data_IF_808745399333
#
_entry.id   IF_808745399333
#
_cell.length_a   1.000
_cell.length_b   1.000
_cell.length_c   1.000
_cell.angle_alpha   90.00
_cell.angle_beta   90.00
_cell.angle_gamma   90.00
#
_symmetry.space_group_name_H-M   'P 1'
#
loop_
_entity.id
_entity.type
_entity.pdbx_description
1 polymer ?
#
# COMPACT_ATOMS: atom_id res chain seq x y z
N UNK A 1 -64.75 39.47 16.12
CA UNK A 1 -63.51 40.52 15.93
C UNK A 1 -63.32 41.34 15.59
N UNK A 2 -63.15 43.21 16.11
CA UNK A 2 -63.02 44.40 14.88
C UNK A 2 -62.15 44.51 14.16
N UNK A 3 -62.34 44.20 13.29
CA UNK A 3 -61.35 44.86 11.89
C UNK A 3 -59.88 45.42 12.48
N UNK A 4 -60.12 46.29 13.43
CA UNK A 4 -58.79 46.67 13.98
C UNK A 4 -57.91 45.88 14.56
N UNK A 5 -58.44 44.54 15.09
CA UNK A 5 -57.99 43.82 16.07
C UNK A 5 -56.76 42.77 14.70
N UNK A 6 -58.11 42.77 13.76
CA UNK A 6 -57.19 41.81 12.69
C UNK A 6 -56.13 42.46 11.73
N UNK A 7 -56.14 43.58 11.57
CA UNK A 7 -54.78 44.29 11.11
C UNK A 7 -53.73 44.69 12.13
N UNK A 8 -53.95 44.82 13.55
CA UNK A 8 -53.14 44.42 14.45
C UNK A 8 -52.43 42.99 14.66
N UNK A 9 -52.67 42.09 14.51
CA UNK A 9 -52.25 41.03 14.54
C UNK A 9 -51.55 40.61 12.96
N UNK A 10 -52.14 41.33 12.31
CA UNK A 10 -51.34 40.86 10.70
C UNK A 10 -50.19 41.87 10.29
N UNK A 11 -49.97 43.01 11.40
CA UNK A 11 -48.74 43.82 11.64
C UNK A 11 -47.58 43.55 12.21
N UNK A 12 -48.11 42.77 13.68
CA UNK A 12 -47.40 42.11 14.40
C UNK A 12 -46.86 40.77 13.96
N UNK A 13 -47.08 39.78 13.16
CA UNK A 13 -47.00 38.88 12.18
C UNK A 13 -45.51 39.16 10.90
N UNK A 14 -45.88 40.25 10.50
CA UNK A 14 -45.58 40.83 9.68
C UNK A 14 -44.09 41.43 10.24
N UNK A 15 -43.81 42.63 11.13
CA UNK A 15 -42.85 42.74 11.63
C UNK A 15 -41.70 41.45 12.72
N UNK A 16 -42.43 40.17 12.79
CA UNK A 16 -41.87 39.36 13.41
C UNK A 16 -41.21 38.46 12.37
N UNK A 17 -42.03 37.94 10.52
CA UNK A 17 -41.77 37.43 10.23
C UNK A 17 -40.16 38.41 9.25
N UNK A 18 -40.24 39.72 9.45
CA UNK A 18 -39.12 40.73 8.85
C UNK A 18 -38.19 40.35 9.92
N UNK A 19 -38.33 40.56 11.15
CA UNK A 19 -37.13 40.46 12.31
C UNK A 19 -36.63 38.86 11.89
N UNK A 20 -37.38 37.97 11.68
CA UNK A 20 -36.86 36.47 11.62
C UNK A 20 -36.12 36.36 10.32
N UNK A 21 -36.15 37.32 8.74
CA UNK A 21 -35.82 37.30 7.90
C UNK A 21 -34.33 38.23 7.64
N UNK A 22 -34.44 39.43 8.68
CA UNK A 22 -33.07 40.01 9.39
C UNK A 22 -32.51 39.10 9.49
N UNK A 23 -32.45 38.28 10.55
CA UNK A 23 -31.49 37.40 11.10
C UNK A 23 -30.98 36.14 9.77
N UNK A 24 -31.82 35.79 9.61
CA UNK A 24 -31.26 35.22 7.89
C UNK A 24 -30.21 35.98 7.16
N UNK A 25 -30.55 37.10 6.83
CA UNK A 25 -29.45 38.06 5.98
C UNK A 25 -28.44 39.14 6.53
N UNK A 26 -28.06 38.55 7.54
CA UNK A 26 -26.74 39.16 8.02
C UNK A 26 -25.47 37.85 7.71
N UNK A 27 -25.38 38.33 6.72
CA UNK A 27 -24.36 37.79 5.47
C UNK A 27 -23.16 37.90 6.34
N UNK A 28 -22.16 37.04 6.97
CA UNK A 28 -20.82 36.36 6.48
C UNK A 28 -20.23 37.44 5.97
N UNK A 29 -19.54 38.17 7.23
CA UNK A 29 -18.11 39.32 6.78
C UNK A 29 -17.03 38.97 8.10
N UNK A 30 -16.04 38.67 8.07
CA UNK A 30 -15.30 38.43 9.20
C UNK A 30 -15.78 37.99 10.50
N UNK A 31 -15.73 36.45 11.02
CA UNK A 31 -15.89 35.41 11.51
C UNK A 31 -14.36 34.91 11.18
N UNK A 32 -14.17 35.08 11.06
CA UNK A 32 -12.36 34.92 12.25
C UNK A 32 -12.92 33.38 12.84
N UNK A 33 -13.20 32.61 12.78
CA UNK A 33 -13.44 31.37 13.70
C UNK A 33 -12.62 31.30 14.75
N UNK A 34 -13.10 31.80 15.93
CA UNK A 34 -12.64 32.33 16.88
C UNK A 34 -13.14 30.87 17.80
N UNK A 35 -12.67 29.53 17.08
CA UNK A 35 -12.24 28.64 17.79
C UNK A 35 -10.99 28.50 18.97
N UNK A 36 -12.04 28.28 20.29
CA UNK A 36 -10.91 28.86 21.34
C UNK A 36 -9.04 27.88 20.78
N UNK A 37 -8.83 29.19 20.97
CA UNK A 37 -7.37 29.02 20.89
C UNK A 37 -7.01 27.89 21.87
N UNK A 38 -6.52 26.65 21.68
CA UNK A 38 -6.32 25.58 22.44
C UNK A 38 -4.94 26.09 23.22
N UNK A 39 -5.08 26.54 24.51
CA UNK A 39 -4.18 26.81 25.62
C UNK A 39 -3.12 25.24 25.60
N UNK A 40 -2.36 24.67 25.35
CA UNK A 40 -1.83 23.20 25.81
C UNK A 40 -0.52 23.99 26.97
N UNK A 41 -1.01 24.24 28.01
CA UNK A 41 -0.23 23.79 29.00
C UNK A 41 0.82 22.97 29.44
N UNK A 42 2.28 24.41 29.41
CA UNK A 42 3.37 24.03 28.81
C UNK A 42 4.34 23.93 28.04
N UNK A 43 3.67 24.72 26.97
CA UNK A 43 4.36 25.14 25.87
C UNK A 43 5.00 26.24 26.23
N UNK A 44 6.06 26.06 24.93
CA UNK A 44 6.84 27.99 24.85
C UNK A 44 6.04 28.88 24.30
N UNK A 45 6.12 30.05 24.61
CA UNK A 45 5.34 31.50 24.16
C UNK A 45 5.67 30.86 22.26
N UNK A 46 6.47 31.04 21.86
CA UNK A 46 6.70 30.59 20.07
C UNK A 46 6.35 29.60 19.79
N UNK A 47 5.73 27.93 20.52
CA UNK A 47 5.01 27.00 20.15
C UNK A 47 3.77 27.25 20.35
N UNK A 48 2.93 28.21 21.57
CA UNK A 48 1.63 28.23 21.61
C UNK A 48 1.61 29.51 20.45
N UNK A 49 1.78 30.12 19.69
CA UNK A 49 1.82 31.28 18.87
C UNK A 49 2.11 30.65 17.95
N UNK A 50 2.64 29.65 17.26
CA UNK A 50 2.62 28.92 15.89
C UNK A 50 1.15 27.95 16.23
N UNK A 51 0.81 27.45 17.59
CA UNK A 51 -0.50 27.02 17.47
C UNK A 51 -1.79 27.50 17.10
N UNK A 52 -1.92 28.67 17.52
CA UNK A 52 -2.59 29.84 17.55
C UNK A 52 -2.83 30.32 15.61
N UNK A 53 -1.57 30.53 15.16
CA UNK A 53 -1.41 30.75 14.50
C UNK A 53 -2.04 30.09 12.63
N UNK A 54 -1.85 28.96 13.35
CA UNK A 54 -2.73 27.44 12.56
C UNK A 54 -3.80 26.99 13.13
N UNK A 55 -4.63 27.51 13.86
CA UNK A 55 -6.23 27.29 14.19
C UNK A 55 -6.00 25.96 14.86
N UNK A 56 -5.07 25.26 15.53
CA UNK A 56 -4.68 23.80 16.11
C UNK A 56 -5.70 23.67 16.94
N UNK A 57 -6.44 22.73 17.24
CA UNK A 57 -6.76 21.72 18.58
C UNK A 57 -5.99 21.26 19.63
N UNK A 58 -6.09 21.28 21.05
CA UNK A 58 -5.13 20.00 21.38
C UNK A 58 -5.09 19.22 21.04
N UNK A 59 -6.17 18.63 20.30
CA UNK A 59 -6.33 16.84 19.74
C UNK A 59 -5.57 17.12 18.14
N UNK A 60 -4.90 18.21 17.32
CA UNK A 60 -3.80 18.28 16.24
C UNK A 60 -3.06 18.10 16.89
N UNK A 61 -2.48 18.79 17.58
CA UNK A 61 -0.95 19.20 18.26
C UNK A 61 -0.69 17.72 19.10
N UNK A 62 -1.61 17.24 19.89
CA UNK A 62 -1.66 15.68 20.26
C UNK A 62 -0.87 14.70 18.90
N UNK A 63 -1.71 14.85 18.12
CA UNK A 63 -1.60 13.74 16.92
C UNK A 63 -0.29 14.20 15.97
N UNK A 64 0.11 15.79 15.86
CA UNK A 64 0.96 15.86 15.80
C UNK A 64 2.19 15.49 16.20
N UNK A 65 2.74 16.13 17.83
CA UNK A 65 3.04 14.91 18.52
C UNK A 65 3.73 13.63 18.42
N UNK A 66 2.36 13.00 18.19
CA UNK A 66 2.43 11.36 17.45
C UNK A 66 3.51 11.05 16.57
N UNK A 67 3.70 11.60 15.51
CA UNK A 67 4.16 11.29 14.14
C UNK A 67 5.59 11.98 14.44
N UNK A 68 5.85 13.65 14.63
CA UNK A 68 6.95 14.23 14.76
C UNK A 68 8.28 13.32 15.22
N UNK A 69 9.00 13.15 14.56
CA UNK A 69 10.24 12.29 15.38
C UNK A 69 11.79 13.67 14.33
N UNK A 70 12.35 13.61 15.74
CA UNK A 70 13.41 15.14 15.38
C UNK A 70 13.92 13.74 14.78
N UNK A 71 15.33 15.17 14.07
CA UNK A 71 16.80 14.28 13.58
C UNK A 71 17.34 13.94 14.64
N UNK A 72 18.21 12.71 14.50
CA UNK A 72 19.23 12.01 15.43
C UNK A 72 17.98 11.04 16.27
N UNK A 73 16.47 10.57 16.15
CA UNK A 73 15.81 9.63 16.47
C UNK A 73 15.28 9.10 15.77
N UNK A 74 15.54 7.38 16.04
CA UNK A 74 15.11 6.78 15.33
C UNK A 74 13.65 6.28 15.15
N UNK A 75 12.92 6.01 14.12
CA UNK A 75 11.27 5.23 14.04
C UNK A 75 11.38 4.22 14.57
N UNK A 76 10.60 3.78 15.69
CA UNK A 76 10.53 2.83 16.19
C UNK A 76 10.76 1.61 15.85
N UNK A 77 9.72 1.46 14.76
CA UNK A 77 9.79 0.32 13.49
C UNK A 77 9.59 0.92 12.16
N UNK A 78 9.60 -0.33 11.17
CA UNK A 78 10.16 -0.25 9.74
C UNK A 78 8.42 -0.87 9.43
N UNK A 79 8.15 -0.43 8.24
CA UNK A 79 7.43 -0.98 7.43
C UNK A 79 7.64 -0.94 5.82
N UNK A 80 7.34 -2.16 5.30
CA UNK A 80 7.61 -2.80 4.46
C UNK A 80 6.34 -2.15 2.95
N UNK A 81 6.66 -1.82 2.23
CA UNK A 81 5.50 -1.02 1.52
C UNK A 81 5.78 -1.11 0.00
N UNK A 82 4.76 -2.13 -0.82
CA UNK A 82 4.52 -2.41 -1.83
C UNK A 82 4.76 -0.71 -3.06
N UNK A 83 5.80 -1.00 -3.89
CA UNK A 83 6.04 0.83 -4.53
C UNK A 83 4.61 0.71 -6.13
N UNK A 84 3.65 -0.77 -6.00
CA UNK A 84 2.52 -0.13 -7.09
C UNK A 84 3.15 -0.77 -8.27
N UNK A 85 3.07 -0.06 -9.21
CA UNK A 85 3.24 0.06 -10.70
C UNK A 85 4.84 0.45 -10.60
N UNK A 86 5.34 0.83 -9.85
CA UNK A 86 6.79 1.10 -10.18
C UNK A 86 7.48 0.11 -9.84
N UNK A 87 7.39 -1.08 -9.35
CA UNK A 87 8.18 -2.25 -9.20
C UNK A 87 9.06 -2.42 -8.13
N UNK A 88 9.12 -1.42 -7.26
CA UNK A 88 9.99 -1.11 -6.22
C UNK A 88 9.35 -1.96 -4.79
N UNK A 89 10.06 -2.01 -3.41
CA UNK A 89 9.85 -2.08 -2.66
C UNK A 89 9.90 -1.22 -1.85
N UNK A 90 9.34 -0.51 -0.64
CA UNK A 90 9.98 0.84 0.41
C UNK A 90 10.12 0.36 1.37
N UNK A 91 10.96 0.96 2.09
CA UNK A 91 11.21 1.04 3.92
C UNK A 91 10.78 2.27 4.08
N UNK A 92 10.29 2.18 4.86
CA UNK A 92 9.71 3.15 5.85
C UNK A 92 9.45 3.35 7.09
N UNK A 93 9.79 4.57 7.69
CA UNK A 93 9.81 3.93 8.96
C UNK A 93 8.67 4.82 10.03
N UNK A 94 8.00 4.28 10.40
CA UNK A 94 7.20 4.70 11.43
C UNK A 94 6.99 5.07 12.77
N UNK A 95 6.73 6.01 13.18
CA UNK A 95 5.85 6.95 13.06
C UNK A 95 5.78 8.38 12.12
N UNK A 96 7.46 8.33 11.00
CA UNK A 96 7.52 9.50 10.61
C UNK A 96 7.31 9.70 9.41
N UNK A 97 7.09 8.33 8.59
CA UNK A 97 6.73 7.96 7.51
C UNK A 97 7.58 8.44 6.30
N UNK A 98 8.68 8.75 7.06
CA UNK A 98 9.98 8.78 5.73
C UNK A 98 10.44 7.40 5.25
N UNK A 99 10.33 7.45 3.61
CA UNK A 99 11.19 6.63 2.74
C UNK A 99 12.44 6.94 3.47
N UNK A 100 13.26 5.14 3.66
CA UNK A 100 14.13 4.98 4.49
C UNK A 100 15.12 4.60 3.15
N UNK A 101 14.58 3.76 2.81
CA UNK A 101 15.14 3.26 1.34
C UNK A 101 13.69 2.93 0.15
N UNK A 102 14.52 2.38 -0.79
CA UNK A 102 14.07 2.04 -1.92
C UNK A 102 14.94 0.34 -2.74
N UNK A 103 14.34 0.01 -2.63
CA UNK A 103 14.55 -1.99 -3.03
C UNK A 103 14.21 -1.47 -4.27
N UNK A 104 15.61 -2.09 -5.15
CA UNK A 104 14.77 -2.71 -6.87
C UNK A 104 14.51 -3.64 -6.90
N UNK A 105 13.68 -4.25 -7.19
CA UNK A 105 12.94 -5.56 -7.66
C UNK A 105 12.29 -5.85 -8.93
N UNK A 106 11.45 -5.31 -9.68
CA UNK A 106 11.32 -5.61 -10.97
C UNK A 106 11.04 -4.38 -11.91
N UNK A 107 11.70 -3.22 -11.71
CA UNK A 107 11.85 -2.22 -12.39
C UNK A 107 13.22 -2.14 -12.35
N UNK A 108 14.48 -1.80 -13.17
CA UNK A 108 15.97 -0.91 -13.00
C UNK A 108 15.64 0.13 -12.04
N UNK A 109 16.47 0.63 -11.55
CA UNK A 109 16.78 1.84 -10.81
C UNK A 109 17.95 2.37 -11.18
N UNK A 110 18.06 3.08 -12.33
CA UNK A 110 19.41 3.75 -12.76
C UNK A 110 20.31 4.72 -11.76
N UNK A 111 19.59 5.44 -10.76
CA UNK A 111 20.84 6.00 -9.94
C UNK A 111 21.14 4.88 -8.91
N UNK A 112 20.95 3.38 -8.89
CA UNK A 112 21.49 2.39 -7.89
C UNK A 112 22.29 1.56 -8.89
N UNK A 113 22.25 1.86 -10.01
CA UNK A 113 22.95 1.22 -11.09
C UNK A 113 22.12 -0.24 -11.03
N UNK A 114 21.03 -0.78 -10.38
CA UNK A 114 20.37 -2.08 -10.60
C UNK A 114 19.42 -2.46 -11.95
N UNK A 115 19.99 -3.33 -12.63
CA UNK A 115 19.34 -3.54 -13.92
C UNK A 115 20.02 -3.12 -14.78
N UNK A 116 21.54 -2.52 -14.86
CA UNK A 116 22.05 -1.68 -15.63
C UNK A 116 23.90 -2.28 -15.88
N UNK A 117 24.32 -3.52 -16.60
CA UNK A 117 25.32 -3.54 -17.07
C UNK A 117 25.91 -4.90 -16.19
N UNK A 118 25.48 -4.91 -14.85
CA UNK A 118 25.96 -6.08 -14.25
C UNK A 118 25.18 -7.58 -14.75
N UNK A 119 25.85 -8.67 -14.48
CA UNK A 119 25.96 -9.93 -15.04
C UNK A 119 24.69 -10.62 -14.10
N UNK A 120 24.62 -10.20 -12.98
CA UNK A 120 24.20 -11.46 -12.30
C UNK A 120 22.91 -10.69 -11.77
N UNK A 121 22.51 -9.76 -12.28
CA UNK A 121 21.06 -8.89 -12.13
C UNK A 121 20.57 -9.74 -13.87
N UNK A 122 21.44 -9.04 -14.79
CA UNK A 122 20.75 -9.18 -16.16
C UNK A 122 20.40 -10.77 -15.95
N UNK A 123 21.47 -11.96 -16.10
CA UNK A 123 20.55 -13.07 -15.24
C UNK A 123 19.30 -13.53 -14.78
N UNK A 124 19.60 -12.72 -13.51
CA UNK A 124 17.94 -12.55 -12.93
C UNK A 124 16.92 -11.95 -13.39
N UNK A 125 17.14 -10.75 -14.18
CA UNK A 125 15.49 -10.83 -14.86
C UNK A 125 15.75 -11.71 -16.11
N UNK A 126 16.34 -12.15 -16.77
CA UNK A 126 16.54 -13.11 -17.79
C UNK A 126 15.63 -14.53 -16.93
N UNK A 127 16.20 -15.17 -15.91
CA UNK A 127 15.28 -15.71 -14.69
C UNK A 127 13.70 -15.37 -14.66
N UNK A 128 13.30 -14.02 -14.64
CA UNK A 128 12.44 -13.34 -13.89
C UNK A 128 11.05 -13.34 -15.65
N UNK A 129 12.25 -13.48 -17.12
CA UNK A 129 10.86 -13.25 -18.16
C UNK A 129 10.24 -13.48 -18.14
N UNK A 130 9.13 -13.18 -19.45
CA UNK A 130 8.27 -13.56 -19.65
C UNK A 130 7.81 -13.94 -20.78
N UNK A 131 7.68 -15.06 -21.09
CA UNK A 131 7.74 -15.91 -22.71
C UNK A 131 9.08 -15.13 -23.39
N UNK A 132 10.09 -15.02 -22.82
CA UNK A 132 11.46 -14.02 -23.84
C UNK A 132 11.23 -12.30 -24.33
N UNK A 133 10.14 -12.08 -23.63
CA UNK A 133 9.90 -10.43 -23.83
C UNK A 133 10.94 -9.64 -23.21
N UNK A 134 11.96 -10.07 -22.48
CA UNK A 134 12.63 -9.00 -21.52
C UNK A 134 12.29 -7.82 -20.85
N UNK A 135 10.70 -8.25 -20.27
CA UNK A 135 10.28 -7.22 -19.37
C UNK A 135 10.68 -7.13 -18.16
N UNK A 136 11.36 -5.70 -17.84
CA UNK A 136 11.80 -4.85 -16.76
C UNK A 136 11.22 -3.59 -16.18
N UNK A 137 9.81 -4.19 -16.35
CA UNK A 137 8.57 -3.30 -15.44
C UNK A 137 7.66 -4.41 -14.30
N UNK A 138 7.44 -4.22 -13.33
CA UNK A 138 6.65 -4.86 -12.82
C UNK A 138 5.73 -3.75 -12.13
N UNK A 139 4.38 -4.56 -10.98
CA UNK A 139 3.48 -4.08 -10.54
C UNK A 139 3.23 -4.83 -8.97
N UNK A 140 3.93 -4.43 -8.20
CA UNK A 140 4.31 -4.88 -6.73
C UNK A 140 2.77 -4.95 -6.24
N UNK A 141 2.45 -5.83 -5.27
CA UNK A 141 1.29 -5.78 -4.55
C UNK A 141 1.37 -5.90 -2.87
N UNK A 142 2.31 -6.98 -2.79
CA UNK A 142 1.87 -7.65 -1.35
C UNK A 142 3.14 -8.27 -0.57
N UNK A 143 4.17 -7.51 0.01
CA UNK A 143 5.08 -7.52 0.82
C UNK A 143 4.92 -8.90 1.97
N UNK A 144 5.55 -9.49 2.23
CA UNK A 144 5.51 -11.02 2.80
C UNK A 144 6.85 -10.72 3.48
N UNK A 145 6.87 -10.69 4.90
CA UNK A 145 8.49 -11.18 6.12
C UNK A 145 8.60 -12.34 5.84
N UNK A 146 9.59 -13.14 6.32
CA UNK A 146 9.89 -14.60 6.71
C UNK A 146 9.63 -14.57 8.44
N UNK A 147 9.27 -15.82 8.28
CA UNK A 147 8.83 -16.25 9.80
C UNK A 147 9.52 -17.59 9.91
N UNK A 148 9.84 -17.35 11.57
CA UNK A 148 10.09 -18.42 11.99
C UNK A 148 9.14 -18.84 13.16
N UNK A 149 8.92 -19.80 13.48
CA UNK A 149 7.73 -20.38 14.30
C UNK A 149 6.56 -19.70 14.52
N UNK A 150 6.33 -18.43 13.07
CA UNK A 150 4.88 -17.74 13.62
C UNK A 150 5.47 -16.55 13.87
N UNK A 151 6.83 -16.41 14.00
CA UNK A 151 6.97 -14.81 14.02
C UNK A 151 8.11 -14.31 12.87
N UNK A 152 8.03 -13.08 12.62
CA UNK A 152 8.76 -12.46 11.70
C UNK A 152 9.67 -12.34 12.47
N UNK A 153 11.05 -12.68 11.46
CA UNK A 153 12.90 -13.04 11.74
C UNK A 153 13.58 -11.61 11.31
N UNK A 154 13.13 -11.45 10.28
CA UNK A 154 13.31 -10.42 9.30
C UNK A 154 14.67 -10.83 8.63
N UNK A 155 14.53 -11.71 7.51
CA UNK A 155 16.07 -12.02 7.34
C UNK A 155 15.50 -11.94 5.60
N UNK A 156 14.24 -12.35 5.31
CA UNK A 156 13.73 -12.04 3.89
C UNK A 156 12.19 -11.50 3.78
N UNK A 157 12.34 -10.54 2.89
CA UNK A 157 10.98 -10.25 2.21
C UNK A 157 10.59 -11.09 0.60
N UNK A 158 9.83 -11.43 0.66
CA UNK A 158 8.92 -12.23 -0.76
C UNK A 158 7.82 -11.04 -1.51
N UNK A 159 8.06 -10.26 -2.40
CA UNK A 159 7.10 -9.77 -2.70
C UNK A 159 6.59 -9.84 -4.28
N UNK A 160 5.17 -9.96 -4.76
CA UNK A 160 4.54 -10.32 -6.07
C UNK A 160 4.72 -9.24 -6.79
N UNK A 161 4.71 -9.76 -8.15
CA UNK A 161 3.99 -8.72 -9.46
C UNK A 161 3.25 -9.46 -10.14
N UNK A 162 2.01 -8.61 -9.45
CA UNK A 162 0.69 -8.80 -10.58
C UNK A 162 0.52 -8.69 -12.10
N UNK A 163 1.37 -8.03 -12.58
CA UNK A 163 1.15 -8.07 -14.00
C UNK A 163 1.74 -8.89 -14.65
N UNK A 164 2.51 -10.11 -14.23
CA UNK A 164 3.34 -10.94 -15.27
C UNK A 164 3.60 -11.62 -14.22
N UNK A 165 2.75 -12.12 -12.74
CA UNK A 165 2.86 -13.51 -11.90
C UNK A 165 4.42 -13.82 -11.94
N UNK A 166 4.74 -12.93 -11.13
CA UNK A 166 6.29 -13.34 -10.81
C UNK A 166 6.68 -13.24 -9.17
N UNK A 167 7.43 -13.61 -8.44
CA UNK A 167 8.11 -13.58 -7.40
C UNK A 167 8.99 -13.05 -7.18
N UNK A 168 9.67 -12.00 -6.75
CA UNK A 168 10.72 -11.42 -6.47
C UNK A 168 11.19 -11.95 -4.38
N UNK A 169 12.66 -12.22 -4.34
CA UNK A 169 12.91 -12.78 -3.15
C UNK A 169 14.01 -11.60 -2.98
N UNK A 170 13.87 -11.21 -1.42
CA UNK A 170 14.67 -9.53 -1.30
C UNK A 170 15.22 -10.29 -0.10
N UNK A 171 16.53 -10.16 0.25
CA UNK A 171 17.29 -10.48 1.43
C UNK A 171 17.90 -9.07 2.39
N UNK A 172 16.92 -9.06 3.20
CA UNK A 172 17.00 -7.99 4.42
C UNK A 172 18.51 -7.61 5.25
N UNK A 173 19.48 -8.76 5.32
CA UNK A 173 20.62 -8.38 5.28
C UNK A 173 21.86 -6.96 5.16
N UNK A 174 20.92 -6.79 3.55
CA UNK A 174 21.92 -6.21 2.71
C UNK A 174 20.51 -5.60 1.98
N UNK A 175 19.64 -5.63 2.25
CA UNK A 175 18.63 -4.42 1.28
C UNK A 175 18.30 -4.85 0.02
N UNK A 176 18.65 -6.02 -0.72
CA UNK A 176 19.09 -6.22 -1.88
C UNK A 176 17.61 -7.73 -2.70
N UNK A 177 17.50 -7.31 -3.88
CA UNK A 177 16.82 -8.78 -4.67
C UNK A 177 17.75 -9.72 -4.85
N UNK A 178 17.63 -10.97 -4.57
CA UNK A 178 18.43 -12.28 -5.15
C UNK A 178 17.94 -13.33 -5.99
N UNK A 179 16.32 -12.78 -6.17
CA UNK A 179 15.84 -14.16 -7.30
C UNK A 179 14.77 -13.05 -7.71
N UNK A 180 14.30 -13.54 -9.10
CA UNK A 180 13.04 -13.11 -9.93
C UNK A 180 12.71 -14.28 -10.22
N UNK A 181 11.23 -15.07 -9.79
CA UNK A 181 10.87 -16.15 -10.28
C UNK A 181 9.46 -15.80 -11.50
N UNK A 182 9.68 -16.30 -12.51
CA UNK A 182 8.32 -16.11 -13.29
C UNK A 182 7.70 -17.73 -12.74
N UNK A 183 6.53 -17.46 -12.71
CA UNK A 183 5.61 -18.66 -12.80
C UNK A 183 4.80 -19.28 -13.70
N UNK A 184 5.60 -19.93 -14.24
CA UNK A 184 5.53 -20.99 -15.73
C UNK A 184 3.87 -21.31 -15.75
N UNK A 185 3.57 -21.32 -14.87
CA UNK A 185 1.67 -21.57 -15.29
C UNK A 185 0.68 -20.82 -15.58
N UNK A 186 1.12 -19.45 -14.32
CA UNK A 186 0.04 -18.36 -14.51
C UNK A 186 0.69 -17.28 -15.26
N UNK A 187 -0.31 -16.72 -15.61
CA UNK A 187 0.06 -15.30 -16.40
C UNK A 187 -0.58 -14.19 -15.59
N UNK A 188 -0.89 -13.93 -14.31
CA UNK A 188 -0.97 -12.91 -13.45
C UNK A 188 -1.37 -13.08 -12.05
N UNK A 189 -0.81 -12.22 -11.47
CA UNK A 189 -1.06 -12.29 -9.32
C UNK A 189 -1.98 -11.79 -9.14
N UNK A 190 -2.48 -12.24 -7.63
CA UNK A 190 -2.86 -11.00 -6.86
C UNK A 190 -2.77 -11.30 -5.63
N UNK A 191 -2.77 -13.17 -5.40
CA UNK A 191 -3.05 -13.65 -3.97
C UNK A 191 -1.84 -13.41 -3.02
N UNK A 192 -0.86 -12.50 -3.16
CA UNK A 192 0.27 -12.17 -2.43
C UNK A 192 1.30 -13.44 -2.67
N UNK A 193 2.38 -13.21 -2.07
CA UNK A 193 3.52 -13.73 -1.81
C UNK A 193 3.68 -14.39 0.31
N UNK A 194 2.07 -14.82 0.52
CA UNK A 194 1.93 -15.24 1.70
C UNK A 194 3.34 -16.41 2.27
N UNK A 195 4.05 -16.37 3.26
CA UNK A 195 4.78 -17.72 3.89
C UNK A 195 4.21 -18.26 5.10
N UNK A 196 4.52 -19.76 5.06
CA UNK A 196 3.97 -20.91 5.98
C UNK A 196 4.76 -20.27 7.19
N UNK A 197 4.65 -20.20 8.77
CA UNK A 197 5.35 -20.02 9.60
C UNK A 197 6.59 -20.17 10.05
N UNK A 198 7.04 -21.05 9.60
CA UNK A 198 8.71 -21.53 9.17
C UNK A 198 9.33 -21.03 7.76
N UNK A 199 8.54 -20.41 6.88
CA UNK A 199 8.99 -20.16 5.68
C UNK A 199 9.85 -21.16 4.97
N UNK A 200 8.90 -22.45 5.24
CA UNK A 200 9.75 -23.84 4.38
C UNK A 200 8.37 -23.70 3.08
N UNK A 201 7.30 -22.37 2.74
CA UNK A 201 6.55 -21.92 1.84
C UNK A 201 5.95 -20.63 1.67
N UNK A 202 6.66 -20.43 0.30
CA UNK A 202 6.08 -18.75 -0.25
C UNK A 202 5.00 -19.33 -1.15
N UNK A 203 4.00 -18.84 -1.09
CA UNK A 203 1.98 -18.97 -1.36
C UNK A 203 2.01 -18.03 -2.60
N UNK A 204 1.97 -18.02 -3.78
CA UNK A 204 2.15 -17.65 -4.72
C UNK A 204 0.27 -17.97 -5.66
N UNK A 205 -0.93 -16.65 -5.45
CA UNK A 205 -2.22 -17.08 -5.94
C UNK A 205 -2.28 -16.27 -7.40
N UNK A 206 -3.01 -16.79 -8.65
CA UNK A 206 -3.26 -15.97 -9.23
C UNK A 206 -5.00 -15.36 -9.33
N UNK A 207 -4.74 -14.15 -9.31
CA UNK A 207 -6.20 -13.28 -9.45
C UNK A 207 -7.17 -14.01 -10.35
N UNK A 208 -6.80 -14.13 -12.00
CA UNK A 208 -7.82 -14.52 -12.98
C UNK A 208 -7.46 -15.62 -13.85
N UNK A 209 -8.82 -16.51 -13.54
CA UNK A 209 -8.47 -17.90 -14.24
C UNK A 209 -8.22 -17.53 -15.77
N UNK A 210 -7.28 -18.66 -16.23
CA UNK A 210 -6.73 -18.46 -17.64
C UNK A 210 -6.12 -19.93 -18.06
N UNK A 211 -6.15 -20.00 -19.56
CA UNK A 211 -5.73 -21.00 -19.34
C UNK A 211 -4.15 -21.05 -19.12
N UNK A 212 -3.62 -22.12 -18.77
CA UNK A 212 -2.43 -22.41 -18.41
C UNK A 212 -1.48 -22.33 -18.93
N UNK A 213 -0.07 -21.72 -18.42
CA UNK A 213 1.26 -21.51 -19.41
C UNK A 213 1.19 -20.40 -20.61
N UNK A 214 -0.03 -19.54 -20.50
CA UNK A 214 -0.45 -18.76 -21.34
C UNK A 214 -1.32 -19.04 -22.58
N UNK A 215 -1.42 -19.97 -22.67
CA UNK A 215 -1.92 -20.73 -23.97
C UNK A 215 -3.24 -19.67 -23.93
N UNK A 216 -3.85 -19.79 -25.27
CA UNK A 216 -5.33 -19.19 -25.74
C UNK A 216 -6.16 -20.53 -26.30
N UNK A 217 -7.30 -20.19 -25.16
CA UNK A 217 -8.14 -20.84 -25.60
C UNK A 217 -9.70 -19.78 -25.41
N UNK A 218 -10.75 -19.74 -26.41
CA UNK A 218 -12.69 -18.80 -26.85
C UNK A 218 -12.74 -19.10 -24.74
N UNK A 219 -13.46 -17.94 -24.98
CA UNK A 219 -14.14 -17.47 -23.93
C UNK A 219 -15.64 -18.38 -23.74
N UNK A 220 -15.83 -19.15 -24.90
CA UNK A 220 -16.95 -20.35 -24.76
C UNK A 220 -16.46 -21.33 -23.91
N UNK A 221 -15.35 -21.80 -23.91
CA UNK A 221 -14.93 -23.02 -23.64
C UNK A 221 -13.92 -22.78 -21.94
N UNK A 222 -14.70 -21.56 -20.83
CA UNK A 222 -14.19 -20.89 -20.34
C UNK A 222 -14.33 -22.26 -18.92
N UNK A 223 -15.41 -23.03 -19.07
CA UNK A 223 -15.26 -24.18 -17.55
C UNK A 223 -14.32 -25.47 -18.33
N UNK A 224 -13.96 -25.64 -19.31
CA UNK A 224 -13.16 -26.72 -20.07
C UNK A 224 -11.32 -26.34 -20.02
N UNK A 225 -11.09 -25.37 -19.87
CA UNK A 225 -9.61 -24.81 -20.20
C UNK A 225 -9.52 -23.80 -19.64
N UNK A 226 -10.27 -23.01 -18.89
CA UNK A 226 -9.04 -21.51 -17.86
C UNK A 226 -9.27 -22.56 -16.33
N UNK A 227 -8.38 -22.07 -15.96
CA UNK A 227 -7.65 -22.04 -14.19
C UNK A 227 -7.55 -21.73 -13.40
N UNK A 228 -8.20 -21.11 -12.44
CA UNK A 228 -7.28 -20.62 -11.35
C UNK A 228 -6.53 -21.85 -10.53
N UNK A 229 -5.21 -21.09 -10.03
CA UNK A 229 -4.60 -21.73 -9.71
C UNK A 229 -3.50 -21.02 -8.14
N UNK A 230 -2.85 -21.84 -7.27
CA UNK A 230 -2.43 -21.54 -6.36
C UNK A 230 -1.10 -22.00 -6.05
N UNK A 231 0.30 -21.42 -6.11
CA UNK A 231 1.39 -21.87 -6.14
C UNK A 231 1.95 -22.59 -5.16
N UNK A 232 2.86 -23.59 -4.74
CA UNK A 232 3.62 -23.69 -3.60
C UNK A 232 4.97 -23.49 -3.58
N UNK A 233 5.86 -22.44 -3.54
CA UNK A 233 7.50 -21.77 -4.09
C UNK A 233 7.82 -22.69 -2.34
N UNK A 234 8.99 -23.32 -2.96
CA UNK A 234 9.45 -24.12 -1.91
C UNK A 234 10.63 -23.25 -1.37
N UNK A 235 11.15 -22.88 -0.13
CA UNK A 235 11.88 -22.10 -0.23
C UNK A 235 12.89 -22.25 0.64
N UNK A 236 14.65 -22.08 0.41
CA UNK A 236 15.62 -23.14 1.22
C UNK A 236 16.30 -21.57 1.09
N UNK A 237 16.14 -21.54 2.62
CA UNK A 237 16.72 -20.22 3.50
C UNK A 237 18.16 -20.26 3.96
N UNK A 238 19.31 -21.20 3.52
CA UNK A 238 20.73 -21.34 3.62
C UNK A 238 21.01 -20.76 1.89
N UNK A 239 20.23 -20.99 1.01
CA UNK A 239 20.52 -20.31 -0.08
C UNK A 239 19.81 -18.86 -0.83
N UNK A 240 18.77 -18.70 0.51
CA UNK A 240 18.08 -17.17 0.27
C UNK A 240 17.07 -17.46 -1.13
N UNK A 241 17.25 -18.81 -1.47
CA UNK A 241 16.14 -18.84 -2.88
C UNK A 241 15.08 -19.74 -2.66
N UNK A 242 14.19 -19.38 -3.60
CA UNK A 242 12.83 -20.68 -4.42
C UNK A 242 13.40 -21.80 -5.13
N UNK A 243 13.08 -22.70 -5.01
CA UNK A 243 13.95 -24.23 -5.30
C UNK A 243 12.64 -24.54 -6.24
N UNK A 244 12.38 -24.35 -7.40
CA UNK A 244 11.17 -24.08 -8.10
C UNK A 244 11.01 -25.80 -8.86
N UNK A 245 12.16 -26.69 -8.85
CA UNK A 245 12.29 -27.92 -9.08
C UNK A 245 11.49 -28.90 -7.53
N UNK A 246 11.45 -28.22 -6.63
CA UNK A 246 10.69 -28.67 -5.22
C UNK A 246 9.56 -28.52 -4.87
N UNK A 247 9.10 -27.32 -6.20
CA UNK A 247 7.49 -26.69 -5.66
C UNK A 247 6.50 -27.23 -6.50
N UNK A 248 5.14 -26.92 -5.81
CA UNK A 248 4.15 -27.27 -6.40
C UNK A 248 2.60 -26.30 -6.54
N UNK A 249 2.26 -26.95 -7.91
CA UNK A 249 0.87 -25.79 -7.93
C UNK A 249 -0.65 -26.80 -7.21
N UNK A 250 -1.20 -25.99 -7.02
CA UNK A 250 -3.03 -26.60 -6.99
C UNK A 250 -3.56 -26.28 -7.61
N UNK A 251 -4.21 -26.74 -8.90
CA UNK A 251 -5.19 -26.28 -9.77
C UNK A 251 -6.68 -26.09 -9.13
N UNK A 252 -7.22 -24.84 -9.15
CA UNK A 252 -8.65 -24.46 -8.98
C UNK A 252 -9.65 -24.17 -9.79
N UNK A 253 -11.01 -24.52 -10.03
CA UNK A 253 -12.06 -24.37 -10.77
C UNK A 253 -11.53 -22.82 -11.32
N UNK A 254 -12.09 -22.43 -12.31
CA UNK A 254 -12.16 -20.57 -12.77
C UNK A 254 -12.93 -19.67 -12.34
N UNK A 255 -12.53 -19.73 -10.99
CA UNK A 255 -13.11 -18.26 -10.26
C UNK A 255 -11.69 -17.48 -10.42
N UNK A 256 -12.35 -16.08 -9.97
CA UNK A 256 -10.98 -15.27 -9.62
C UNK A 256 -11.06 -15.16 -8.32
N UNK A 257 -9.34 -15.17 -7.73
CA UNK A 257 -9.48 -14.74 -6.04
C UNK A 257 -8.44 -13.76 -6.24
N UNK A 258 -8.91 -13.85 -4.99
CA UNK A 258 -8.40 -12.22 -4.37
C UNK A 258 -7.23 -12.69 -3.07
N UNK A 259 -6.93 -11.84 -2.22
CA UNK A 259 -6.20 -12.00 -1.19
C UNK A 259 -6.59 -13.12 -0.08
#
# INVERSE_FOLDING_TARGET
>A
MKRSILYTIIGVLAIAVIALAAMQFTGDGDRQSTAPVAYVEGLGDAAAALVSERGLTSENVYAALKTYMPSGQHDPYMMFASGGHSGQLHVIGVPSMRILRTIAVFAPEPWQGYGYGEKSQDSMFEEGDVLGAGVRWGDTHHPALSETGGRYDGDFIFINDKAQARVGVVDLRDFETKQLVKNPIAMNDHGGTFVTPDTEWVIEGGQYAAPPGGAYAPISDYNEEYRGMVTFWKFDREQGRILTEKSFAMELPPYWQDL
#
